data_IF_029466976167
#
_entry.id   IF_029466976167
#
_cell.length_a   1.000
_cell.length_b   1.000
_cell.length_c   1.000
_cell.angle_alpha   90.00
_cell.angle_beta   90.00
_cell.angle_gamma   90.00
#
_symmetry.space_group_name_H-M   'P 1'
#
loop_
_entity.id
_entity.type
_entity.pdbx_description
1 polymer ?
#
# COMPACT_ATOMS: atom_id res chain seq x y z
N UNK A 1 -10.32 11.19 -15.69
CA UNK A 1 -10.18 9.87 -15.43
C UNK A 1 -9.08 9.16 -16.06
N UNK A 2 -8.99 9.07 -17.40
CA UNK A 2 -8.20 8.31 -18.42
C UNK A 2 -7.11 8.41 -18.02
N UNK A 3 -6.32 9.88 -17.75
CA UNK A 3 -4.98 10.33 -17.65
C UNK A 3 -4.55 9.06 -16.34
N UNK A 4 -5.15 9.18 -15.21
CA UNK A 4 -5.04 8.25 -14.21
C UNK A 4 -4.60 6.99 -13.95
N UNK A 5 -5.87 6.89 -14.72
CA UNK A 5 -5.91 4.82 -15.38
C UNK A 5 -5.03 4.61 -16.26
N UNK A 6 -4.24 5.52 -17.12
CA UNK A 6 -2.77 5.23 -17.51
C UNK A 6 -1.71 4.86 -17.32
N UNK A 7 -1.51 6.39 -16.04
CA UNK A 7 -0.08 6.28 -15.48
C UNK A 7 -0.58 5.04 -14.15
N UNK A 8 -1.65 4.45 -13.88
CA UNK A 8 -1.65 3.01 -12.85
C UNK A 8 -1.14 2.49 -14.20
N UNK A 9 -1.71 1.79 -14.78
CA UNK A 9 -1.61 0.81 -15.81
C UNK A 9 0.22 1.27 -15.65
N UNK A 10 0.74 1.75 -16.47
CA UNK A 10 2.10 2.39 -16.26
C UNK A 10 2.96 2.15 -15.27
N UNK A 11 2.32 2.21 -13.88
CA UNK A 11 3.63 2.11 -12.75
C UNK A 11 3.21 1.27 -12.68
N UNK A 12 1.90 -0.13 -13.01
CA UNK A 12 2.16 -1.41 -12.46
C UNK A 12 2.36 -2.02 -13.29
N UNK A 13 2.52 -2.21 -14.71
CA UNK A 13 3.46 -2.68 -15.88
C UNK A 13 4.95 -2.42 -15.75
N UNK A 14 5.66 -1.25 -15.02
CA UNK A 14 6.84 -1.38 -14.52
C UNK A 14 7.11 -1.91 -13.67
N UNK A 15 6.44 -2.49 -12.36
CA UNK A 15 6.41 -3.03 -11.27
C UNK A 15 6.78 -4.12 -11.68
N UNK A 16 6.39 -4.77 -12.54
CA UNK A 16 6.20 -6.16 -13.24
C UNK A 16 7.68 -6.24 -14.12
N UNK A 17 7.80 -5.10 -14.90
CA UNK A 17 9.14 -5.63 -15.36
C UNK A 17 10.31 -5.43 -14.89
N UNK A 18 10.10 -4.56 -13.81
CA UNK A 18 11.30 -4.54 -12.54
C UNK A 18 11.43 -5.87 -11.69
N UNK A 19 10.31 -6.40 -11.65
CA UNK A 19 10.78 -7.67 -11.08
C UNK A 19 10.91 -8.65 -11.98
N UNK A 20 10.62 -8.85 -13.10
CA UNK A 20 10.97 -9.75 -14.33
C UNK A 20 12.65 -9.30 -14.49
N UNK A 21 13.10 -8.31 -14.52
CA UNK A 21 14.46 -7.94 -14.82
C UNK A 21 15.16 -8.02 -13.86
N UNK A 22 14.84 -7.66 -12.16
CA UNK A 22 15.30 -7.88 -11.25
C UNK A 22 15.74 -9.58 -11.17
N UNK A 23 14.83 -11.10 -11.39
CA UNK A 23 14.96 -11.95 -11.45
C UNK A 23 15.67 -12.37 -12.43
N UNK A 24 16.08 -11.85 -13.69
CA UNK A 24 17.17 -12.58 -14.67
C UNK A 24 18.36 -12.08 -14.48
N UNK A 25 18.21 -10.67 -13.79
CA UNK A 25 19.82 -10.36 -13.31
C UNK A 25 20.31 -10.84 -11.99
N UNK A 26 19.42 -11.58 -11.30
CA UNK A 26 19.84 -12.30 -9.94
C UNK A 26 20.74 -13.12 -9.81
N UNK A 27 21.41 -14.03 -11.09
CA UNK A 27 22.46 -14.58 -10.78
C UNK A 27 23.97 -14.12 -11.50
N UNK A 28 23.49 -13.06 -12.69
CA UNK A 28 24.76 -12.18 -13.50
C UNK A 28 25.13 -11.13 -12.42
N UNK A 29 24.16 -10.57 -11.48
CA UNK A 29 24.43 -9.14 -11.04
C UNK A 29 25.02 -9.15 -9.57
N UNK A 30 26.13 -8.73 -9.50
CA UNK A 30 26.66 -9.02 -7.85
C UNK A 30 25.74 -8.15 -6.83
N UNK A 31 26.07 -8.49 -6.11
CA UNK A 31 25.12 -8.17 -5.22
C UNK A 31 25.36 -6.03 -4.52
N UNK A 32 26.18 -5.87 -4.85
CA UNK A 32 26.23 -4.08 -4.89
C UNK A 32 25.51 -3.69 -5.98
N UNK A 33 25.45 -3.95 -7.14
CA UNK A 33 24.13 -3.30 -8.16
C UNK A 33 23.28 -3.72 -8.27
N UNK A 34 22.93 -5.04 -7.81
CA UNK A 34 21.59 -5.45 -7.31
C UNK A 34 21.07 -4.63 -6.12
N UNK A 35 21.53 -4.21 -5.10
CA UNK A 35 20.75 -3.39 -3.82
C UNK A 35 20.80 -2.00 -4.75
N UNK A 36 21.48 -1.31 -5.93
CA UNK A 36 21.85 -0.25 -6.39
C UNK A 36 20.22 -0.03 -7.23
N UNK A 37 19.96 -0.94 -7.90
CA UNK A 37 18.40 -1.32 -8.90
C UNK A 37 17.59 -1.45 -7.93
N UNK A 38 17.62 -1.97 -6.54
CA UNK A 38 16.47 -2.00 -5.77
C UNK A 38 15.92 -0.25 -5.36
N UNK A 39 17.56 0.38 -5.05
CA UNK A 39 17.39 1.88 -4.87
C UNK A 39 16.52 2.61 -5.73
N UNK A 40 16.84 2.35 -6.85
CA UNK A 40 16.50 3.11 -8.27
C UNK A 40 15.11 2.36 -8.33
N UNK A 41 14.67 1.70 -8.16
CA UNK A 41 13.42 0.62 -8.50
C UNK A 41 12.76 1.63 -7.11
N UNK A 42 12.98 1.86 -5.54
CA UNK A 42 12.11 2.32 -4.70
C UNK A 42 12.16 3.60 -4.82
N UNK A 43 12.89 4.50 -5.30
CA UNK A 43 13.22 5.98 -5.71
C UNK A 43 11.79 6.37 -7.12
N UNK A 44 12.22 5.62 -7.98
CA UNK A 44 11.01 5.73 -9.34
C UNK A 44 9.71 5.49 -9.32
N UNK A 45 9.27 4.41 -7.84
CA UNK A 45 7.81 4.24 -7.40
C UNK A 45 7.64 5.31 -6.43
N UNK A 46 8.35 5.43 -5.57
CA UNK A 46 7.67 6.98 -4.87
C UNK A 46 8.04 8.36 -5.56
N UNK A 47 8.25 8.59 -6.32
CA UNK A 47 7.98 9.55 -7.53
C UNK A 47 6.94 9.33 -8.51
N UNK A 48 6.75 8.13 -8.95
CA UNK A 48 5.40 7.92 -9.60
C UNK A 48 4.14 7.95 -8.59
N UNK A 49 4.55 7.20 -7.23
CA UNK A 49 3.60 7.34 -6.77
C UNK A 49 2.92 8.18 -5.97
N UNK A 50 3.72 9.57 -5.95
CA UNK A 50 3.41 11.31 -5.85
C UNK A 50 2.63 11.71 -6.49
N UNK A 51 2.69 10.92 -7.60
CA UNK A 51 2.15 11.92 -8.59
C UNK A 51 0.12 11.67 -8.73
N UNK A 52 0.24 10.68 -7.69
CA UNK A 52 -1.35 9.84 -7.90
C UNK A 52 -1.99 11.46 -6.68
N UNK A 53 -0.94 11.62 -5.79
CA UNK A 53 -1.53 12.71 -5.23
C UNK A 53 -1.40 12.31 -3.64
N UNK A 54 -1.51 10.76 -2.81
CA UNK A 54 -1.33 10.32 -1.68
C UNK A 54 0.49 10.96 -1.02
N UNK A 55 0.19 12.11 -0.77
CA UNK A 55 1.72 12.53 -0.36
C UNK A 55 2.26 11.80 0.88
N UNK A 56 1.35 11.56 2.03
CA UNK A 56 1.68 11.03 3.23
C UNK A 56 1.67 9.64 3.29
N UNK A 57 1.45 8.81 2.40
CA UNK A 57 1.77 7.40 2.23
C UNK A 57 2.35 6.74 1.20
N UNK A 58 2.76 8.24 0.33
CA UNK A 58 3.37 7.30 -0.90
C UNK A 58 4.81 6.25 -0.40
N UNK A 59 5.53 7.01 0.30
CA UNK A 59 6.83 6.64 1.32
C UNK A 59 6.67 4.90 1.46
N UNK A 60 5.20 4.80 2.35
CA UNK A 60 5.04 4.06 3.13
C UNK A 60 4.96 2.71 1.72
N UNK A 61 4.25 3.03 1.08
CA UNK A 61 3.37 2.52 -0.22
C UNK A 61 4.56 1.67 -1.77
N UNK A 62 5.94 2.68 -1.11
CA UNK A 62 7.33 2.51 -2.09
C UNK A 62 7.73 1.18 -1.40
N UNK A 63 8.00 1.85 0.11
CA UNK A 63 9.00 0.86 0.32
C UNK A 63 8.14 -0.81 0.65
N UNK A 64 6.81 -0.64 1.29
CA UNK A 64 5.93 -2.08 0.66
C UNK A 64 6.07 -2.76 -0.75
N UNK A 65 5.85 -2.21 -1.64
CA UNK A 65 5.86 -2.46 -2.95
C UNK A 65 7.23 -3.28 -3.06
N UNK A 66 8.53 -2.34 -2.80
CA UNK A 66 9.80 -2.87 -2.94
C UNK A 66 10.09 -3.89 -2.52
N UNK A 67 9.72 -4.33 -1.16
CA UNK A 67 9.94 -5.70 -0.43
C UNK A 67 9.16 -6.72 -1.09
N UNK A 68 8.13 -6.49 -1.34
CA UNK A 68 7.33 -7.36 -1.95
C UNK A 68 7.88 -8.07 -3.51
N UNK A 69 8.12 -7.03 -4.06
CA UNK A 69 8.52 -6.83 -5.19
C UNK A 69 9.96 -8.27 -5.09
N UNK A 70 11.03 -7.47 -3.74
CA UNK A 70 11.99 -9.00 -3.78
C UNK A 70 12.00 -9.96 -2.98
N UNK A 71 10.89 -9.89 -2.53
CA UNK A 71 10.24 -11.71 -1.86
C UNK A 71 9.97 -12.18 -3.30
N UNK A 72 8.70 -11.60 -4.10
CA UNK A 72 8.68 -12.23 -5.49
C UNK A 72 9.52 -12.89 -6.04
N UNK A 73 11.02 -12.02 -6.50
CA UNK A 73 12.07 -12.31 -6.74
C UNK A 73 12.46 -13.62 -6.10
N UNK A 74 12.94 -13.79 -5.08
CA UNK A 74 13.57 -14.61 -4.06
C UNK A 74 12.60 -15.77 -4.21
N UNK A 75 11.65 -16.07 -4.15
CA UNK A 75 10.54 -17.54 -4.15
C UNK A 75 10.21 -17.54 -5.69
N UNK A 76 10.47 -16.82 -6.68
CA UNK A 76 10.47 -17.13 -8.22
C UNK A 76 11.96 -17.76 -8.37
N UNK A 77 12.81 -17.17 -7.63
CA UNK A 77 14.61 -18.28 -7.92
C UNK A 77 14.44 -19.34 -7.09
N UNK A 78 13.87 -20.10 -6.43
CA UNK A 78 13.45 -21.49 -5.73
C UNK A 78 12.50 -22.05 -6.34
N UNK A 79 11.46 -21.54 -6.96
CA UNK A 79 10.38 -22.08 -7.89
C UNK A 79 11.35 -22.58 -9.20
N UNK A 80 12.41 -21.87 -9.39
CA UNK A 80 13.23 -22.05 -10.30
C UNK A 80 14.16 -23.37 -10.45
N UNK A 81 14.63 -23.43 -8.92
CA UNK A 81 15.39 -24.64 -9.12
C UNK A 81 14.90 -25.28 -8.66
N UNK A 82 13.43 -25.63 -7.89
CA UNK A 82 12.86 -26.96 -8.33
C UNK A 82 12.42 -27.61 -9.42
N UNK A 83 11.38 -26.47 -10.19
CA UNK A 83 10.72 -26.79 -11.49
C UNK A 83 12.36 -27.46 -12.45
N UNK A 84 13.58 -26.64 -12.11
CA UNK A 84 14.59 -27.10 -12.68
C UNK A 84 14.82 -28.92 -12.60
N UNK A 85 14.90 -29.03 -11.33
CA UNK A 85 15.18 -30.31 -10.58
C UNK A 85 13.70 -31.42 -10.90
N UNK A 86 12.78 -30.82 -11.10
CA UNK A 86 11.63 -31.83 -11.90
C UNK A 86 11.88 -32.05 -13.19
N UNK A 87 12.16 -30.90 -14.22
CA UNK A 87 12.11 -31.57 -15.51
C UNK A 87 13.31 -31.90 -16.00
N UNK A 88 14.64 -31.73 -15.24
CA UNK A 88 15.85 -32.73 -15.76
C UNK A 88 16.38 -33.38 -14.54
N UNK A 89 16.13 -33.40 -13.52
CA UNK A 89 16.26 -34.11 -12.83
C UNK A 89 16.09 -35.85 -12.84
N UNK A 90 16.79 -36.83 -12.29
CA UNK A 90 16.49 -38.04 -12.28
C UNK A 90 16.17 -38.64 -10.98
N UNK A 91 15.11 -39.00 -11.03
CA UNK A 91 14.37 -40.50 -9.57
C UNK A 91 15.28 -40.99 -9.10
N UNK A 92 16.17 -40.99 -7.81
CA UNK A 92 16.85 -42.23 -7.89
C UNK A 92 16.56 -42.76 -6.42
N UNK A 93 17.08 -43.85 -5.83
CA UNK A 93 17.03 -44.42 -4.66
C UNK A 93 18.32 -44.16 -4.09
N UNK A 94 18.45 -43.55 -2.96
CA UNK A 94 20.04 -43.45 -2.64
C UNK A 94 20.06 -43.66 -0.70
N UNK A 95 20.85 -43.78 -0.64
CA UNK A 95 21.52 -43.87 1.18
C UNK A 95 22.29 -42.97 1.71
N UNK A 96 21.86 -42.73 3.05
CA UNK A 96 21.74 -41.64 3.69
C UNK A 96 23.37 -41.81 4.30
N UNK A 97 24.70 -41.66 4.06
CA UNK A 97 25.89 -41.82 4.78
C UNK A 97 26.17 -40.80 5.47
N UNK A 98 26.17 -39.58 5.38
CA UNK A 98 26.29 -38.86 6.28
C UNK A 98 25.66 -37.99 6.88
N UNK A 99 25.39 -37.51 8.52
CA UNK A 99 24.73 -36.38 8.86
C UNK A 99 24.92 -35.44 9.45
N UNK A 100 25.32 -33.87 8.92
CA UNK A 100 25.58 -32.83 9.73
C UNK A 100 24.28 -31.93 9.89
N UNK A 101 24.45 -31.15 10.91
CA UNK A 101 23.90 -30.28 11.51
C UNK A 101 24.22 -28.54 11.76
N UNK A 102 23.61 -27.74 11.54
CA UNK A 102 24.13 -26.77 11.95
C UNK A 102 24.04 -26.42 13.39
N UNK A 103 25.33 -25.80 14.08
CA UNK A 103 25.46 -25.59 15.63
C UNK A 103 23.82 -25.06 15.82
N UNK A 104 23.53 -25.24 17.34
CA UNK A 104 22.29 -24.64 17.90
C UNK A 104 22.40 -23.15 17.88
N UNK A 105 21.88 -22.56 17.11
CA UNK A 105 22.03 -21.06 16.99
C UNK A 105 21.17 -21.07 17.45
N UNK A 106 20.56 -20.57 18.75
CA UNK A 106 19.23 -19.88 19.68
C UNK A 106 17.84 -20.02 18.37
N UNK A 107 17.19 -18.85 17.94
CA UNK A 107 15.93 -18.69 17.58
C UNK A 107 16.20 -19.22 16.24
N UNK A 108 17.17 -19.67 15.02
CA UNK A 108 16.62 -19.90 13.93
C UNK A 108 16.60 -21.59 13.88
N UNK A 109 15.60 -21.82 13.26
CA UNK A 109 15.31 -23.32 12.24
C UNK A 109 17.07 -24.03 12.14
N UNK A 110 17.06 -25.04 12.69
CA UNK A 110 18.27 -26.08 12.52
C UNK A 110 18.12 -26.69 11.31
N UNK A 111 18.92 -26.92 10.59
CA UNK A 111 19.09 -27.15 8.88
C UNK A 111 19.69 -28.49 8.99
N UNK A 112 19.19 -29.53 8.85
CA UNK A 112 19.98 -30.78 8.76
C UNK A 112 20.52 -31.23 7.29
N UNK A 113 21.51 -31.33 7.56
CA UNK A 113 22.17 -31.59 5.80
C UNK A 113 22.89 -33.09 5.81
N UNK A 114 22.37 -33.84 4.91
CA UNK A 114 22.80 -35.17 4.49
C UNK A 114 23.49 -35.41 3.26
N UNK A 115 24.42 -36.27 3.12
CA UNK A 115 25.64 -36.89 2.48
C UNK A 115 24.98 -38.01 1.95
N UNK A 116 24.87 -38.16 0.81
CA UNK A 116 23.75 -39.53 0.00
C UNK A 116 24.70 -39.98 -1.04
N UNK A 117 24.63 -41.50 -0.89
CA UNK A 117 25.41 -42.06 -1.83
C UNK A 117 24.13 -43.26 -2.60
N UNK A 118 24.22 -43.37 -3.57
CA UNK A 118 23.90 -44.85 -4.72
C UNK A 118 24.06 -46.23 -4.12
N UNK A 119 23.12 -46.66 -4.84
CA UNK A 119 23.24 -48.42 -4.28
C UNK A 119 25.23 -48.96 -4.68
N UNK A 120 25.20 -48.56 -5.78
CA UNK A 120 26.74 -48.80 -5.69
C UNK A 120 28.27 -48.37 -4.97
N UNK A 121 27.80 -46.89 -4.03
CA UNK A 121 28.29 -46.36 -3.60
C UNK A 121 29.35 -45.60 -4.03
N UNK A 122 28.90 -44.78 -5.59
CA UNK A 122 29.42 -43.23 -5.52
C UNK A 122 28.29 -41.95 -5.30
N UNK A 123 28.68 -41.14 -4.80
CA UNK A 123 28.31 -39.89 -3.70
C UNK A 123 27.01 -39.63 -4.87
N UNK A 124 26.02 -38.96 -4.74
CA UNK A 124 25.06 -38.27 -5.51
C UNK A 124 25.31 -37.31 -5.48
N UNK A 125 25.43 -37.00 -6.96
CA UNK A 125 25.84 -35.47 -7.50
C UNK A 125 25.22 -34.25 -7.54
N UNK A 126 26.42 -33.07 -6.46
CA UNK A 126 25.84 -31.83 -6.26
C UNK A 126 26.00 -31.59 -4.70
N UNK A 127 25.19 -30.21 -4.33
CA UNK A 127 25.69 -30.18 -2.66
C UNK A 127 25.25 -31.30 -1.69
N UNK A 128 25.50 -31.00 -0.86
CA UNK A 128 24.49 -32.07 0.17
C UNK A 128 23.01 -31.40 0.53
N UNK A 129 21.88 -32.74 0.39
CA UNK A 129 20.77 -32.46 0.56
C UNK A 129 20.39 -31.76 1.83
N UNK A 130 19.19 -30.70 1.77
CA UNK A 130 19.18 -30.04 3.15
C UNK A 130 17.46 -30.08 3.62
N UNK A 131 17.50 -30.19 4.45
CA UNK A 131 16.21 -30.13 5.26
C UNK A 131 16.12 -28.83 6.47
N UNK A 132 14.29 -29.06 6.98
CA UNK A 132 14.33 -27.78 8.07
C UNK A 132 14.15 -28.63 9.05
N UNK A 133 14.31 -29.68 8.97
CA UNK A 133 14.06 -30.89 10.29
C UNK A 133 14.95 -32.09 10.30
N UNK A 134 15.19 -32.23 11.30
CA UNK A 134 16.20 -33.64 11.44
C UNK A 134 15.13 -34.70 10.70
N UNK A 135 15.31 -35.41 9.76
CA UNK A 135 14.17 -36.28 8.92
C UNK A 135 14.79 -37.98 8.73
N UNK A 136 16.16 -37.76 8.39
CA UNK A 136 16.45 -38.62 7.97
C UNK A 136 18.03 -39.63 8.56
N UNK A 137 18.13 -40.83 9.47
CA UNK A 137 19.31 -41.26 9.91
C UNK A 137 20.52 -41.89 8.92
N UNK A 138 21.53 -41.72 9.22
CA UNK A 138 22.65 -42.75 8.37
C UNK A 138 22.13 -43.98 8.49
N UNK A 139 21.91 -44.84 7.13
CA UNK A 139 21.83 -45.86 7.13
C UNK A 139 20.64 -45.68 6.12
N UNK A 140 19.52 -44.74 5.96
CA UNK A 140 18.54 -44.82 5.59
C UNK A 140 18.81 -44.45 3.71
N UNK A 141 17.52 -45.50 3.76
CA UNK A 141 17.20 -45.25 2.05
C UNK A 141 16.72 -44.25 2.05
N UNK A 142 16.51 -43.45 0.82
CA UNK A 142 15.44 -42.13 0.49
C UNK A 142 15.68 -42.28 -1.13
N UNK A 143 14.33 -42.14 -1.35
CA UNK A 143 14.15 -41.45 -2.83
C UNK A 143 14.38 -39.85 -2.91
N UNK A 144 15.33 -39.53 -3.91
CA UNK A 144 15.61 -38.71 -4.13
C UNK A 144 15.52 -38.07 -5.68
N UNK A 145 15.30 -37.03 -6.02
CA UNK A 145 15.59 -36.15 -7.44
C UNK A 145 16.54 -35.54 -7.17
N UNK A 146 17.75 -36.21 -7.77
CA UNK A 146 19.23 -35.51 -8.08
C UNK A 146 19.88 -34.45 -9.54
N UNK A 147 20.41 -33.95 -9.73
CA UNK A 147 20.84 -33.21 -10.40
C UNK A 147 21.63 -33.61 -11.34
N UNK A 148 21.58 -34.15 -12.69
CA UNK A 148 22.82 -34.91 -12.98
C UNK A 148 23.91 -33.78 -13.69
N UNK A 149 23.59 -32.78 -13.43
CA UNK A 149 24.38 -31.50 -14.35
C UNK A 149 25.15 -31.15 -12.58
N UNK A 150 24.91 -31.88 -11.40
CA UNK A 150 25.52 -31.35 -10.09
C UNK A 150 25.32 -29.83 -9.58
N UNK A 151 24.63 -28.62 -10.78
CA UNK A 151 24.69 -27.48 -9.93
C UNK A 151 23.23 -27.66 -8.55
N UNK A 152 22.15 -28.13 -9.07
CA UNK A 152 21.49 -28.37 -7.64
C UNK A 152 21.14 -29.31 -6.64
N UNK A 153 20.97 -28.61 -5.75
CA UNK A 153 21.13 -29.55 -4.46
C UNK A 153 20.37 -31.33 -4.60
N UNK A 154 20.17 -31.88 -4.27
CA UNK A 154 19.57 -33.62 -4.50
C UNK A 154 17.88 -32.92 -3.39
N UNK A 155 17.04 -32.97 -3.68
CA UNK A 155 15.51 -33.11 -3.16
C UNK A 155 14.76 -34.21 -2.99
N UNK A 156 13.60 -34.87 -2.17
CA UNK A 156 13.15 -35.62 -1.96
C UNK A 156 11.62 -34.82 -2.73
N UNK A 157 10.95 -35.80 -4.21
CA UNK A 157 9.81 -35.34 -4.42
C UNK A 157 8.49 -34.44 -4.21
N UNK A 158 8.55 -34.90 -2.39
CA UNK A 158 7.85 -33.64 -1.86
C UNK A 158 8.31 -32.62 -1.47
N UNK A 159 9.34 -32.48 -1.90
CA UNK A 159 10.35 -30.82 -0.89
C UNK A 159 10.27 -30.37 -2.73
N UNK A 160 10.88 -30.70 -3.80
CA UNK A 160 11.01 -30.00 -5.00
C UNK A 160 9.26 -29.71 -5.54
N UNK A 161 8.44 -29.31 -5.02
CA UNK A 161 7.09 -29.06 -5.26
C UNK A 161 7.39 -27.75 -5.57
N UNK A 162 7.81 -27.08 -6.65
CA UNK A 162 7.25 -25.46 -7.03
C UNK A 162 6.30 -25.09 -7.00
N UNK A 163 4.87 -25.60 -6.48
CA UNK A 163 3.40 -24.87 -6.68
C UNK A 163 3.49 -24.31 -5.54
N UNK A 164 4.15 -24.19 -4.14
CA UNK A 164 4.27 -23.35 -2.90
C UNK A 164 4.72 -21.81 -3.97
N UNK A 165 6.00 -22.06 -4.05
CA UNK A 165 6.70 -20.76 -4.64
C UNK A 165 6.16 -20.35 -5.44
N UNK A 166 5.68 -20.97 -6.49
CA UNK A 166 5.71 -20.19 -7.81
C UNK A 166 4.20 -19.42 -6.89
N UNK A 167 3.42 -20.18 -6.03
CA UNK A 167 2.12 -19.05 -6.07
C UNK A 167 2.47 -17.93 -5.09
N UNK A 168 3.46 -18.38 -4.11
CA UNK A 168 3.83 -17.52 -3.28
C UNK A 168 4.57 -16.25 -4.44
N UNK A 169 5.22 -16.51 -5.11
CA UNK A 169 5.88 -15.30 -5.90
C UNK A 169 4.50 -14.21 -6.80
N UNK A 170 3.64 -15.24 -7.25
CA UNK A 170 2.08 -14.64 -7.80
C UNK A 170 1.86 -13.95 -6.96
N UNK A 171 1.59 -14.26 -5.56
CA UNK A 171 0.69 -13.60 -4.85
C UNK A 171 1.29 -12.30 -4.04
N UNK A 172 2.93 -12.53 -4.34
CA UNK A 172 3.74 -10.90 -4.09
C UNK A 172 3.75 -9.77 -4.68
N UNK A 173 3.24 -10.37 -6.23
CA UNK A 173 4.06 -9.48 -7.28
C UNK A 173 2.11 -8.87 -7.68
N UNK A 174 1.42 -9.82 -6.87
CA UNK A 174 0.00 -9.19 -7.09
C UNK A 174 -0.82 -7.83 -6.03
N UNK A 175 0.13 -8.62 -5.20
CA UNK A 175 0.57 -7.28 -4.15
C UNK A 175 0.80 -6.68 -4.06
N UNK A 176 1.98 -6.10 -5.11
CA UNK A 176 2.97 -4.86 -5.40
C UNK A 176 1.88 -4.22 -6.53
N UNK A 177 1.18 -4.66 -7.56
CA UNK A 177 0.13 -4.19 -8.45
C UNK A 177 -0.73 -3.76 -7.83
N UNK A 178 -1.59 -4.53 -6.90
CA UNK A 178 -2.83 -4.54 -6.12
C UNK A 178 -2.74 -3.24 -5.18
N UNK A 179 -1.48 -2.82 -4.52
CA UNK A 179 -0.47 -1.18 -4.04
C UNK A 179 -0.46 -0.05 -4.89
N UNK A 180 -0.45 -0.21 -6.25
CA UNK A 180 -0.32 0.89 -6.64
C UNK A 180 -1.84 1.40 -7.37
N UNK A 181 -2.61 0.21 -7.72
CA UNK A 181 -4.21 0.30 -8.18
C UNK A 181 -4.70 0.78 -6.24
N UNK A 182 -4.65 0.71 -5.33
CA UNK A 182 -5.44 1.07 -4.23
C UNK A 182 -4.79 2.09 -3.85
N UNK A 183 -3.49 2.87 -4.67
CA UNK A 183 -3.16 3.94 -4.07
C UNK A 183 -3.70 5.60 -5.83
N UNK A 184 -3.52 4.77 -6.89
CA UNK A 184 -4.34 5.80 -7.85
C UNK A 184 -5.71 5.92 -7.38
N UNK A 185 -6.43 5.07 -6.57
CA UNK A 185 -7.69 4.83 -6.31
C UNK A 185 -8.12 5.89 -5.67
N UNK A 186 -7.15 5.77 -4.11
CA UNK A 186 -7.15 6.71 -2.78
C UNK A 186 -6.91 8.23 -3.44
N UNK A 187 -5.76 8.63 -4.48
CA UNK A 187 -5.59 9.85 -5.04
C UNK A 187 -6.70 10.48 -5.93
N UNK A 188 -7.53 9.91 -6.63
CA UNK A 188 -8.68 10.04 -6.96
C UNK A 188 -9.67 10.58 -6.13
N UNK A 189 -10.04 9.42 -4.82
CA UNK A 189 -11.02 9.81 -4.24
C UNK A 189 -10.68 11.28 -3.21
N UNK A 190 -9.48 11.24 -2.61
CA UNK A 190 -9.13 12.24 -2.21
C UNK A 190 -9.33 13.89 -2.61
N UNK A 191 -9.12 14.08 -4.19
CA UNK A 191 -8.99 15.25 -4.90
C UNK A 191 -10.72 15.43 -5.18
N UNK A 192 -10.95 14.47 -5.26
CA UNK A 192 -13.10 14.68 -5.48
C UNK A 192 -13.39 15.45 -4.43
N UNK A 193 -13.20 14.68 -2.89
CA UNK A 193 -13.16 15.43 -1.66
C UNK A 193 -12.61 17.07 -1.41
N UNK A 194 -11.84 16.92 -2.12
CA UNK A 194 -11.23 18.25 -2.38
C UNK A 194 -11.79 19.49 -3.04
N UNK A 195 -12.40 18.79 -4.22
CA UNK A 195 -12.80 19.89 -5.11
C UNK A 195 -14.40 19.97 -4.71
N UNK A 196 -15.08 19.00 -4.22
CA UNK A 196 -16.48 19.15 -3.18
C UNK A 196 -15.88 20.07 -2.09
N UNK A 197 -15.08 19.88 -1.20
CA UNK A 197 -14.72 21.47 -0.26
C UNK A 197 -14.91 22.68 -0.81
N UNK A 198 -13.93 22.85 -1.55
CA UNK A 198 -13.84 24.08 -2.61
C UNK A 198 -15.06 24.65 -2.83
N UNK A 199 -15.92 23.73 -3.27
CA UNK A 199 -17.41 24.10 -4.02
C UNK A 199 -18.10 24.38 -2.63
N UNK A 200 -18.32 23.63 -1.57
CA UNK A 200 -19.30 23.91 -0.68
C UNK A 200 -18.33 25.22 0.30
N UNK A 201 -17.13 25.48 0.66
CA UNK A 201 -16.71 26.91 0.95
C UNK A 201 -17.12 27.81 0.09
N UNK A 202 -17.12 27.74 -1.44
CA UNK A 202 -17.40 29.15 -2.16
C UNK A 202 -18.96 29.05 -2.13
N UNK A 203 -19.50 28.25 -2.34
CA UNK A 203 -20.98 28.04 -1.75
C UNK A 203 -21.90 28.53 -0.83
N UNK A 204 -20.93 28.41 0.65
CA UNK A 204 -20.90 29.54 1.44
C UNK A 204 -20.93 30.26 1.84
N UNK A 205 -19.83 31.15 1.56
CA UNK A 205 -19.70 32.53 0.71
C UNK A 205 -20.43 33.16 0.52
N UNK A 206 -20.67 32.85 -0.77
CA UNK A 206 -21.83 33.38 -1.30
C UNK A 206 -23.21 33.39 -0.84
N UNK A 207 -23.79 32.73 0.10
CA UNK A 207 -24.83 32.45 1.44
C UNK A 207 -24.38 33.30 2.05
N UNK A 208 -23.37 33.98 2.58
CA UNK A 208 -22.98 34.43 3.22
C UNK A 208 -23.09 36.44 2.97
N UNK A 209 -22.72 36.27 1.71
CA UNK A 209 -22.60 37.37 0.65
C UNK A 209 -24.02 38.28 0.40
N UNK A 210 -24.72 37.09 0.47
CA UNK A 210 -26.75 37.07 -0.04
C UNK A 210 -26.98 37.69 1.36
N UNK A 211 -26.66 37.32 2.37
CA UNK A 211 -27.09 37.66 3.89
C UNK A 211 -26.68 38.87 3.87
N UNK A 212 -25.24 39.42 3.91
CA UNK A 212 -24.68 40.59 3.81
C UNK A 212 -25.76 41.86 3.27
N UNK A 213 -25.70 41.32 1.84
CA UNK A 213 -26.70 42.26 0.63
C UNK A 213 -28.26 42.34 1.14
N UNK A 214 -28.75 41.42 1.63
CA UNK A 214 -29.86 41.54 2.39
C UNK A 214 -30.33 42.25 3.40
N UNK A 215 -29.40 42.16 4.77
CA UNK A 215 -29.85 43.08 5.72
C UNK A 215 -28.78 44.46 5.68
N UNK A 216 -28.62 44.73 4.36
CA UNK A 216 -28.26 45.93 3.97
C UNK A 216 -29.24 46.45 3.19
N UNK A 217 -29.97 46.09 2.49
CA UNK A 217 -31.08 46.37 1.93
C UNK A 217 -32.74 46.07 2.62
N UNK A 218 -32.89 45.51 3.15
CA UNK A 218 -34.10 45.18 3.96
C UNK A 218 -34.55 46.42 4.86
N UNK A 219 -35.49 47.19 4.70
CA UNK A 219 -35.76 48.17 5.92
C UNK A 219 -36.27 47.28 7.04
N UNK A 220 -36.03 47.89 8.37
CA UNK A 220 -36.80 47.50 9.42
C UNK A 220 -38.03 47.43 9.45
N UNK A 221 -39.10 46.51 9.92
CA UNK A 221 -40.11 46.23 10.38
C UNK A 221 -40.53 47.72 11.51
N UNK A 222 -42.09 47.84 11.56
CA UNK A 222 -42.29 49.54 12.70
C UNK A 222 -42.36 49.06 13.61
N UNK A 223 -40.83 48.12 14.07
CA UNK A 223 -40.83 47.61 15.42
C UNK A 223 -39.15 47.85 15.74
N UNK A 224 -38.46 48.16 14.29
CA UNK A 224 -36.93 47.96 14.01
C UNK A 224 -36.26 46.90 13.94
N UNK A 225 -36.94 46.17 13.87
CA UNK A 225 -36.48 44.15 13.40
C UNK A 225 -36.73 44.44 11.65
N UNK A 226 -35.43 43.49 10.98
CA UNK A 226 -35.02 42.88 9.90
C UNK A 226 -35.48 41.47 10.28
N UNK A 227 -36.89 41.20 9.45
CA UNK A 227 -36.60 39.60 9.80
C UNK A 227 -36.34 38.84 8.53
N UNK A 228 -36.30 37.76 8.40
CA UNK A 228 -35.29 36.77 7.53
C UNK A 228 -36.12 35.59 7.66
N UNK A 229 -36.37 35.06 6.26
CA UNK A 229 -36.51 33.47 6.57
C UNK A 229 -35.45 32.55 6.58
N UNK A 230 -35.28 31.59 7.23
CA UNK A 230 -33.79 30.48 7.29
C UNK A 230 -33.92 29.52 5.97
N UNK A 231 -35.33 29.49 5.60
CA UNK A 231 -35.48 28.99 4.10
C UNK A 231 -34.65 29.84 2.66
N UNK A 232 -33.90 30.94 3.14
CA UNK A 232 -33.45 32.28 2.67
C UNK A 232 -31.92 31.40 2.04
N UNK A 233 -31.66 31.48 3.27
CA UNK A 233 -30.11 30.67 3.66
C UNK A 233 -29.94 29.30 3.74
N UNK A 234 -30.00 28.33 3.05
CA UNK A 234 -30.37 27.02 3.63
C UNK A 234 -29.05 26.59 3.88
N UNK A 235 -27.55 27.13 3.72
CA UNK A 235 -26.28 27.08 3.78
C UNK A 235 -25.65 27.75 5.08
N UNK A 236 -26.65 28.23 5.83
CA UNK A 236 -25.85 28.79 7.22
C UNK A 236 -27.00 28.91 8.37
N UNK A 237 -26.57 28.33 9.39
CA UNK A 237 -26.79 28.51 10.75
C UNK A 237 -26.83 29.63 11.34
N UNK A 238 -27.95 29.84 12.27
CA UNK A 238 -28.29 30.86 13.17
C UNK A 238 -27.35 31.18 13.39
N UNK A 239 -26.13 31.03 13.97
CA UNK A 239 -25.43 31.17 14.81
C UNK A 239 -24.39 32.10 13.96
N UNK A 240 -24.42 31.41 12.89
CA UNK A 240 -23.41 32.11 11.76
C UNK A 240 -24.08 33.02 11.21
N UNK A 241 -25.02 33.21 11.10
CA UNK A 241 -25.90 34.52 10.50
C UNK A 241 -26.01 35.68 11.57
N UNK A 242 -26.99 35.47 12.85
CA UNK A 242 -26.03 36.30 14.12
C UNK A 242 -24.94 36.80 14.39
N UNK A 243 -23.82 36.08 13.82
CA UNK A 243 -22.14 36.67 13.91
C UNK A 243 -22.28 37.65 12.75
N UNK A 244 -22.57 37.09 11.90
CA UNK A 244 -22.58 38.27 10.20
C UNK A 244 -23.19 39.37 10.68
N UNK A 245 -24.72 39.14 11.13
CA UNK A 245 -25.16 40.19 11.68
C UNK A 245 -24.74 41.50 12.78
N UNK A 246 -24.06 40.82 13.39
CA UNK A 246 -23.47 41.55 14.57
C UNK A 246 -21.84 42.26 13.93
N UNK A 247 -21.36 41.42 12.91
CA UNK A 247 -20.06 42.39 12.21
C UNK A 247 -21.22 43.36 11.37
N UNK A 248 -21.96 43.36 11.10
CA UNK A 248 -23.14 44.40 10.58
C UNK A 248 -23.06 45.50 11.61
N UNK A 249 -23.21 45.57 13.02
CA UNK A 249 -24.00 46.31 13.71
C UNK A 249 -25.15 45.92 14.11
N UNK A 250 -25.16 45.17 13.88
CA UNK A 250 -26.72 44.43 14.28
C UNK A 250 -27.15 43.32 15.59
N UNK A 251 -27.65 43.63 16.18
CA UNK A 251 -28.31 42.23 17.42
C UNK A 251 -28.88 41.16 16.64
N UNK A 252 -28.42 39.92 16.81
CA UNK A 252 -29.17 39.11 16.59
C UNK A 252 -30.46 39.02 17.68
N UNK A 253 -31.01 38.50 17.83
CA UNK A 253 -32.26 38.19 18.90
C UNK A 253 -32.47 36.87 19.41
N UNK A 254 -32.72 36.60 20.70
CA UNK A 254 -32.22 35.10 20.72
C UNK A 254 -33.28 34.42 20.08
N UNK A 255 -32.77 32.58 20.03
CA UNK A 255 -33.61 32.04 18.86
C UNK A 255 -34.99 31.24 19.96
N UNK A 256 -36.02 32.17 19.64
CA UNK A 256 -37.37 32.01 20.21
C UNK A 256 -38.27 32.46 19.34
N UNK A 257 -38.72 32.92 17.94
CA UNK A 257 -39.30 32.77 17.36
C UNK A 257 -39.10 31.84 16.54
N UNK A 258 -40.36 30.68 16.39
CA UNK A 258 -40.29 29.53 15.61
C UNK A 258 -40.46 29.95 13.84
N UNK A 259 -39.35 29.76 13.33
CA UNK A 259 -39.93 30.21 11.88
C UNK A 259 -39.04 31.65 11.05
N UNK A 260 -38.25 32.52 12.03
CA UNK A 260 -37.67 33.34 11.10
C UNK A 260 -36.19 34.18 12.21
N UNK A 261 -35.20 34.45 11.47
CA UNK A 261 -34.12 35.69 12.10
C UNK A 261 -34.48 36.43 12.32
N UNK A 262 -34.04 37.38 13.22
CA UNK A 262 -34.51 38.83 13.37
C UNK A 262 -33.22 39.38 14.07
N UNK A 263 -32.91 40.73 13.34
CA UNK A 263 -32.17 41.23 13.59
C UNK A 263 -32.39 42.98 13.75
N UNK A 264 -32.00 43.64 14.87
CA UNK A 264 -32.26 44.89 15.18
C UNK A 264 -31.05 45.84 15.37
N UNK A 265 -31.05 47.08 14.96
CA UNK A 265 -30.11 47.76 15.01
C UNK A 265 -29.14 47.84 17.17
N UNK A 266 -27.87 47.71 16.88
CA UNK A 266 -27.20 47.81 18.53
C UNK A 266 -26.95 49.10 18.71
N UNK A 267 -28.43 49.26 20.21
CA UNK A 267 -28.37 50.49 20.91
C UNK A 267 -27.32 50.62 21.69
N UNK A 268 -26.37 51.17 21.69
CA UNK A 268 -25.32 51.27 22.88
C UNK A 268 -25.94 52.32 23.41
N UNK A 269 -26.61 52.17 24.62
CA UNK A 269 -26.85 53.00 25.52
C UNK A 269 -25.58 53.41 26.44
N UNK A 270 -24.66 54.90 26.06
CA UNK A 270 -23.66 54.98 26.86
C UNK A 270 -24.20 55.62 28.11
N UNK A 271 -24.39 54.31 29.32
CA UNK A 271 -24.51 54.77 30.62
C UNK A 271 -23.78 55.89 31.49
N UNK A 272 -23.79 56.98 31.41
CA UNK A 272 -22.77 58.04 32.20
C UNK A 272 -22.15 57.37 34.06
N UNK A 273 -20.66 57.38 33.85
CA UNK A 273 -20.68 56.81 35.13
C UNK A 273 -20.66 58.23 35.91
N UNK A 274 -21.40 57.99 37.03
CA UNK A 274 -21.47 59.05 38.00
C UNK A 274 -20.77 58.10 39.38
#
# INVERSE_FOLDING_TARGET
MGRRVGWAAAVGCYVIAAIAGMYVLADDAGLAVQVALWVVHGVLLFLGIRKFGARESSSYAALFIVVVSSLAVGVAGMAREDLTLQQRGETVVATVVGERFDPPDGRKGRHSYYTLEHEDGTGVPGPEMRTTSDLYDAGQTVTVIEDPEADLRPQTPGQADATGEVLGAAAFALAAVGSVVWMAWRGARAETATVEAVAADTARREQEERLRAALHTYQADRRGYIKMSPEEFPGLSHSRAARIAWEMGLKAEAFGNRGSWRFSEMVIEEVPHH
#
